data_IF_649652020961
#
_entry.id   IF_649652020961
#
_cell.length_a   1.000
_cell.length_b   1.000
_cell.length_c   1.000
_cell.angle_alpha   90.00
_cell.angle_beta   90.00
_cell.angle_gamma   90.00
#
_symmetry.space_group_name_H-M   'P 1'
#
loop_
_entity.id
_entity.type
_entity.pdbx_description
1 polymer ?
#
# COMPACT_ATOMS: atom_id res chain seq x y z
N UNK A 1 -22.36 -36.34 37.09
CA UNK A 1 -22.24 -36.43 36.26
C UNK A 1 -22.98 -35.46 34.85
N UNK A 2 -24.30 -35.32 35.22
CA UNK A 2 -24.84 -34.24 34.74
C UNK A 2 -23.98 -32.74 34.74
N UNK A 3 -23.61 -32.19 35.82
CA UNK A 3 -23.09 -30.94 35.87
C UNK A 3 -21.34 -31.25 34.74
N UNK A 4 -21.13 -31.79 34.75
CA UNK A 4 -19.59 -32.12 33.84
C UNK A 4 -19.96 -31.63 32.31
N UNK A 5 -21.27 -32.32 31.75
CA UNK A 5 -22.09 -32.15 30.50
C UNK A 5 -22.22 -30.57 30.29
N UNK A 6 -23.03 -30.16 31.30
CA UNK A 6 -23.42 -28.68 30.85
C UNK A 6 -22.03 -27.54 30.97
N UNK A 7 -20.79 -28.13 31.47
CA UNK A 7 -19.84 -27.15 31.63
C UNK A 7 -19.32 -27.69 29.98
N UNK A 8 -19.10 -28.86 29.63
CA UNK A 8 -19.02 -29.15 28.31
C UNK A 8 -19.41 -28.48 27.28
N UNK A 9 -20.57 -28.53 27.06
CA UNK A 9 -21.49 -27.58 26.15
C UNK A 9 -21.22 -26.25 26.46
N UNK A 10 -21.39 -25.44 27.60
CA UNK A 10 -20.89 -24.21 27.42
C UNK A 10 -19.73 -23.85 26.74
N UNK A 11 -18.42 -24.53 26.96
CA UNK A 11 -17.44 -24.03 26.02
C UNK A 11 -17.17 -24.28 24.41
N UNK A 12 -18.39 -25.66 24.45
CA UNK A 12 -18.83 -25.24 22.70
C UNK A 12 -19.47 -24.34 22.55
N UNK A 13 -19.80 -23.32 23.25
CA UNK A 13 -20.71 -22.29 22.44
C UNK A 13 -19.64 -21.31 22.42
N UNK A 14 -18.81 -21.18 23.24
CA UNK A 14 -17.39 -20.11 23.05
C UNK A 14 -16.96 -20.35 21.83
N UNK A 15 -16.96 -20.84 21.00
CA UNK A 15 -15.76 -21.43 19.78
C UNK A 15 -16.08 -21.07 18.61
N UNK A 16 -17.69 -20.49 18.34
CA UNK A 16 -18.47 -19.93 17.67
C UNK A 16 -18.48 -18.30 16.61
N UNK A 17 -17.36 -17.86 17.06
CA UNK A 17 -17.07 -17.13 16.33
C UNK A 17 -15.29 -16.40 15.47
N UNK A 18 -15.49 -17.84 14.39
CA UNK A 18 -14.39 -17.43 13.73
C UNK A 18 -14.19 -16.49 12.66
N UNK A 19 -13.49 -15.26 12.71
CA UNK A 19 -13.29 -14.18 12.27
C UNK A 19 -12.99 -14.50 10.38
N UNK A 20 -13.79 -14.15 9.18
CA UNK A 20 -13.85 -14.56 8.23
C UNK A 20 -13.03 -13.13 7.99
N UNK A 21 -11.49 -13.27 8.12
CA UNK A 21 -10.59 -12.10 7.39
C UNK A 21 -9.52 -12.68 6.63
N UNK A 22 -10.28 -13.06 5.31
CA UNK A 22 -9.40 -12.73 4.13
C UNK A 22 -8.69 -11.73 3.96
N UNK A 23 -7.32 -11.64 3.46
CA UNK A 23 -6.43 -10.16 3.35
C UNK A 23 -7.08 -9.17 1.99
N UNK A 24 -7.52 -8.82 2.34
CA UNK A 24 -8.18 -7.86 0.66
C UNK A 24 -6.66 -6.89 0.52
N UNK A 25 -7.24 -6.93 -0.99
CA UNK A 25 -6.16 -6.38 -1.95
C UNK A 25 -6.65 -4.97 -2.03
N UNK A 26 -7.34 -4.40 -0.80
CA UNK A 26 -7.99 -3.20 -1.13
C UNK A 26 -7.15 -2.00 -0.12
N UNK A 27 -5.59 -2.35 0.21
CA UNK A 27 -4.71 -1.25 0.46
C UNK A 27 -4.61 -0.69 -0.48
N UNK A 28 -4.09 0.47 -0.07
CA UNK A 28 -3.28 1.69 -1.14
C UNK A 28 -2.85 1.51 -2.06
N UNK A 29 -4.06 2.09 -3.63
CA UNK A 29 -3.67 1.60 -4.80
C UNK A 29 -2.40 2.52 -5.29
N UNK A 30 -1.28 1.73 -5.63
CA UNK A 30 0.03 2.79 -6.15
C UNK A 30 -0.98 3.21 -7.17
N UNK A 31 -0.89 4.64 -7.68
CA UNK A 31 -1.16 5.35 -8.41
C UNK A 31 -0.27 4.54 -10.03
N UNK A 32 -0.95 4.30 -10.77
CA UNK A 32 -0.45 4.13 -12.51
C UNK A 32 0.70 4.74 -12.91
N UNK A 33 0.55 5.73 -12.18
CA UNK A 33 1.36 7.34 -12.68
C UNK A 33 2.47 7.81 -11.88
N UNK A 34 3.34 7.24 -11.38
CA UNK A 34 4.07 7.62 -10.63
C UNK A 34 4.57 8.99 -11.07
N UNK A 35 4.64 9.77 -9.76
CA UNK A 35 5.54 11.15 -9.75
C UNK A 35 6.71 11.32 -9.60
N UNK A 36 7.39 11.27 -10.06
CA UNK A 36 8.82 11.60 -10.25
C UNK A 36 9.56 13.25 -10.36
N UNK A 37 9.94 13.38 -9.00
CA UNK A 37 10.66 14.96 -9.21
C UNK A 37 12.40 14.81 -8.87
N UNK A 38 12.78 15.19 -9.92
CA UNK A 38 14.80 15.97 -9.82
C UNK A 38 14.96 16.71 -9.44
N UNK A 39 14.81 17.05 -8.26
CA UNK A 39 15.41 18.31 -7.81
C UNK A 39 17.21 18.54 -7.69
N UNK A 40 17.16 19.90 -7.50
CA UNK A 40 18.69 20.77 -8.16
C UNK A 40 19.44 20.00 -8.76
N UNK A 41 18.83 20.01 -10.22
CA UNK A 41 19.61 18.92 -11.33
C UNK A 41 20.18 19.67 -12.40
N UNK A 42 21.16 19.38 -12.73
CA UNK A 42 21.56 20.00 -14.09
C UNK A 42 20.78 19.75 -14.86
N UNK A 43 20.13 20.08 -15.65
CA UNK A 43 19.37 19.26 -17.04
C UNK A 43 20.30 20.05 -18.36
N UNK A 44 20.61 19.09 -19.07
CA UNK A 44 21.31 19.45 -20.68
C UNK A 44 20.26 19.33 -21.66
N UNK A 45 19.60 20.67 -22.20
CA UNK A 45 18.62 20.65 -23.19
C UNK A 45 19.11 20.30 -24.99
N UNK A 46 20.38 20.85 -24.46
CA UNK A 46 21.09 20.40 -26.04
C UNK A 46 22.54 20.14 -25.04
N UNK A 47 23.66 20.28 -26.19
CA UNK A 47 25.01 19.79 -25.56
C UNK A 47 26.10 21.18 -25.36
N UNK A 48 25.14 22.17 -25.82
CA UNK A 48 25.65 23.84 -25.27
C UNK A 48 24.78 24.42 -24.30
N UNK A 49 23.28 24.29 -23.96
CA UNK A 49 22.41 24.79 -23.48
C UNK A 49 22.18 23.73 -22.55
N UNK A 50 22.54 24.24 -20.75
CA UNK A 50 22.22 24.14 -19.49
C UNK A 50 21.43 24.98 -18.75
N UNK A 51 20.47 24.03 -17.82
CA UNK A 51 19.52 24.41 -16.86
C UNK A 51 20.57 23.99 -15.45
N UNK A 52 20.66 24.90 -14.32
CA UNK A 52 21.56 24.57 -13.16
C UNK A 52 20.55 24.76 -12.40
N UNK A 53 20.49 24.10 -10.98
CA UNK A 53 19.27 24.17 -10.10
C UNK A 53 17.84 23.71 -10.35
N UNK A 54 17.88 23.22 -11.42
CA UNK A 54 16.52 22.77 -12.08
C UNK A 54 15.92 22.01 -11.21
N UNK A 55 14.09 21.73 -11.74
CA UNK A 55 13.38 20.37 -10.76
C UNK A 55 13.00 20.06 -12.55
N UNK A 56 13.09 18.35 -12.71
CA UNK A 56 12.71 17.54 -13.56
C UNK A 56 11.44 17.09 -13.09
N UNK A 57 10.34 17.33 -13.55
CA UNK A 57 9.29 16.45 -13.18
C UNK A 57 8.46 15.52 -14.20
N UNK A 58 8.84 13.86 -14.19
CA UNK A 58 7.94 13.09 -14.39
C UNK A 58 6.97 12.42 -13.89
N UNK A 59 5.77 12.53 -15.00
CA UNK A 59 4.68 11.89 -14.38
C UNK A 59 3.84 10.64 -15.78
N UNK A 60 4.07 9.61 -15.19
CA UNK A 60 4.23 8.77 -16.22
C UNK A 60 5.19 8.58 -17.00
N UNK A 61 4.58 8.54 -18.64
CA UNK A 61 5.82 8.70 -19.53
C UNK A 61 5.68 10.15 -20.16
N UNK A 62 5.44 11.26 -19.41
CA UNK A 62 5.25 12.82 -19.90
C UNK A 62 6.78 13.42 -18.93
N UNK A 63 7.05 14.44 -19.57
CA UNK A 63 8.05 15.15 -19.53
C UNK A 63 7.71 16.54 -19.30
#
# INVERSE_FOLDING_TARGET
>A
MTQFLKFTLFFISLNIFSQNYFPKNDGVKTPDNPLIAFTNATIFKTPTQKIEKGTLVIKGAKI
#
